data_IF_228121248787
#
_entry.id   IF_228121248787
#
_cell.length_a   1.000
_cell.length_b   1.000
_cell.length_c   1.000
_cell.angle_alpha   90.00
_cell.angle_beta   90.00
_cell.angle_gamma   90.00
#
_symmetry.space_group_name_H-M   'P 1'
#
loop_
_entity.id
_entity.type
_entity.pdbx_description
1 polymer ?
#
# COMPACT_ATOMS: atom_id res chain seq x y z
N UNK A 1 -5.00 3.53 -24.89
CA UNK A 1 -4.95 3.60 -24.42
C UNK A 1 -5.70 4.56 -23.31
N UNK A 2 -6.66 5.18 -24.32
CA UNK A 2 -7.16 6.21 -24.12
C UNK A 2 -8.58 6.13 -23.63
N UNK A 3 -8.88 5.41 -22.60
CA UNK A 3 -10.31 5.61 -22.04
C UNK A 3 -10.81 6.97 -21.73
N UNK A 4 -11.93 7.20 -22.52
CA UNK A 4 -12.52 8.32 -21.76
C UNK A 4 -13.07 8.36 -19.87
N UNK A 5 -12.73 8.78 -19.26
CA UNK A 5 -12.47 8.88 -17.70
C UNK A 5 -13.58 8.98 -17.04
N UNK A 6 -14.46 9.58 -18.01
CA UNK A 6 -15.48 10.70 -17.32
C UNK A 6 -16.66 10.04 -16.68
N UNK A 7 -17.01 8.74 -16.76
CA UNK A 7 -18.22 7.92 -15.84
C UNK A 7 -17.23 6.78 -15.12
N UNK A 8 -15.75 6.53 -15.05
CA UNK A 8 -15.84 5.27 -14.22
C UNK A 8 -16.19 4.98 -12.73
N UNK A 9 -16.84 4.20 -12.96
CA UNK A 9 -17.40 3.59 -11.30
C UNK A 9 -15.93 3.08 -10.49
N UNK A 10 -15.13 3.26 -9.82
CA UNK A 10 -14.42 2.31 -9.04
C UNK A 10 -14.07 2.45 -7.47
N UNK A 11 -14.20 0.88 -7.62
CA UNK A 11 -14.59 0.26 -6.14
C UNK A 11 -13.12 -0.07 -5.95
N UNK A 12 -12.35 -0.26 -4.22
CA UNK A 12 -11.31 -1.06 -3.87
C UNK A 12 -12.23 -1.74 -2.43
N UNK A 13 -11.84 -2.60 -2.10
CA UNK A 13 -12.14 -3.95 -1.32
C UNK A 13 -10.30 -3.89 -0.32
N UNK A 14 -10.95 -3.41 0.75
CA UNK A 14 -9.56 -3.57 1.94
C UNK A 14 -10.23 -4.82 2.97
N UNK A 15 -9.32 -5.85 3.37
CA UNK A 15 -9.70 -6.66 4.71
C UNK A 15 -9.28 -6.47 5.79
N UNK A 16 -8.21 -4.65 5.94
CA UNK A 16 -8.09 -4.39 7.33
C UNK A 16 -9.27 -3.75 7.62
N UNK A 17 -9.44 -3.67 8.75
CA UNK A 17 -10.36 -3.01 9.43
C UNK A 17 -10.21 -1.53 9.41
N UNK A 18 -9.20 -0.95 8.29
CA UNK A 18 -9.17 0.40 7.80
C UNK A 18 -8.35 0.22 7.09
N UNK A 19 -7.96 1.43 5.89
CA UNK A 19 -6.89 1.41 5.19
C UNK A 19 -5.46 1.24 6.12
N UNK A 20 -5.01 0.43 5.58
CA UNK A 20 -3.18 0.69 6.27
C UNK A 20 -2.96 -0.30 7.44
N UNK A 21 -4.37 -0.93 7.91
CA UNK A 21 -4.22 -1.84 8.96
C UNK A 21 -3.48 -2.78 8.91
N UNK A 22 -3.30 -3.51 7.80
CA UNK A 22 -2.71 -4.63 7.16
C UNK A 22 -1.30 -4.46 6.68
N UNK A 23 -0.92 -2.81 6.64
CA UNK A 23 0.03 -3.07 5.77
C UNK A 23 1.27 -2.80 6.96
N UNK A 24 2.47 -3.47 6.51
CA UNK A 24 3.57 -4.07 7.85
C UNK A 24 4.92 -3.39 6.69
N UNK A 25 5.92 -2.59 7.32
CA UNK A 25 6.78 -2.21 6.52
C UNK A 25 7.79 -1.34 7.49
N UNK A 26 9.64 -1.58 7.03
CA UNK A 26 10.35 -0.75 7.79
C UNK A 26 10.12 0.80 7.33
N UNK A 27 9.33 0.92 6.35
CA UNK A 27 9.63 1.71 5.10
C UNK A 27 10.69 2.63 5.14
N UNK A 28 11.75 2.47 4.15
CA UNK A 28 12.31 3.83 3.37
C UNK A 28 11.72 4.13 1.81
N UNK A 29 11.12 4.85 1.72
CA UNK A 29 10.53 4.94 0.24
C UNK A 29 11.36 6.27 -0.77
N UNK A 30 11.35 5.79 -1.94
CA UNK A 30 12.09 6.89 -3.07
C UNK A 30 10.33 7.29 -3.14
N UNK A 31 10.38 8.93 -3.28
CA UNK A 31 9.16 9.85 -3.66
C UNK A 31 8.71 9.62 -5.10
N UNK A 32 9.52 9.31 -6.28
CA UNK A 32 9.50 9.61 -7.24
C UNK A 32 8.05 9.34 -7.94
N UNK A 33 7.67 8.17 -7.75
CA UNK A 33 6.09 7.53 -7.47
C UNK A 33 5.18 8.99 -7.33
N UNK A 34 4.82 8.90 -5.68
CA UNK A 34 4.50 9.96 -5.10
C UNK A 34 4.22 11.21 -5.72
N UNK A 35 5.47 11.66 -5.96
CA UNK A 35 5.72 12.73 -6.90
C UNK A 35 4.93 13.12 -8.17
N UNK A 36 5.47 11.86 -8.81
CA UNK A 36 3.93 11.80 -10.03
C UNK A 36 2.75 11.64 -10.19
N UNK A 37 2.45 10.84 -8.99
CA UNK A 37 0.83 11.19 -8.41
C UNK A 37 0.06 11.84 -7.98
N UNK A 38 0.52 12.64 -7.20
CA UNK A 38 0.36 13.92 -6.26
C UNK A 38 1.74 15.06 -6.45
N UNK A 39 2.04 15.92 -7.61
CA UNK A 39 3.55 16.19 -7.85
C UNK A 39 3.54 17.39 -6.59
N UNK A 40 1.85 17.81 -5.64
CA UNK A 40 2.11 18.73 -4.48
C UNK A 40 1.89 17.93 -3.21
N UNK A 41 2.41 16.83 -2.74
CA UNK A 41 2.10 15.83 -1.71
C UNK A 41 3.05 16.72 -0.26
N UNK A 42 3.84 17.86 -0.76
CA UNK A 42 4.36 18.10 0.59
C UNK A 42 3.32 19.02 1.07
N UNK A 43 2.47 20.02 -0.07
CA UNK A 43 1.42 21.38 0.94
C UNK A 43 0.01 19.96 0.81
N UNK A 44 -0.39 19.15 0.47
CA UNK A 44 -1.28 18.46 0.82
C UNK A 44 -0.69 17.73 1.97
N UNK A 45 0.17 18.19 2.96
CA UNK A 45 0.43 17.49 4.01
C UNK A 45 0.48 15.98 4.37
N UNK A 46 1.13 15.42 3.10
CA UNK A 46 1.18 13.74 3.01
C UNK A 46 2.26 13.50 3.98
N UNK A 47 1.85 12.23 4.75
CA UNK A 47 2.88 11.82 5.93
C UNK A 47 4.26 11.45 5.74
N UNK A 48 4.66 11.97 5.29
CA UNK A 48 6.27 11.91 4.49
C UNK A 48 7.27 12.97 4.93
N UNK A 49 7.53 12.74 5.98
CA UNK A 49 8.38 14.24 7.01
C UNK A 49 9.76 14.37 6.77
N UNK A 50 10.09 12.89 7.27
CA UNK A 50 11.79 12.14 7.76
C UNK A 50 12.55 11.98 6.46
N UNK A 51 13.07 13.07 6.02
CA UNK A 51 14.39 12.56 5.03
C UNK A 51 15.46 11.56 5.49
N UNK A 52 16.31 10.96 4.89
CA UNK A 52 17.09 10.54 5.36
C UNK A 52 18.17 11.04 5.51
N UNK A 53 18.80 11.15 6.52
CA UNK A 53 19.97 11.94 6.79
C UNK A 53 21.65 11.46 7.02
N UNK A 54 21.21 9.90 7.36
CA UNK A 54 22.48 9.06 7.54
C UNK A 54 22.02 8.00 7.04
N UNK A 55 22.89 6.88 6.86
CA UNK A 55 22.71 5.31 5.89
C UNK A 55 24.11 4.56 6.83
N UNK A 56 24.04 3.81 6.88
CA UNK A 56 25.07 2.16 7.31
C UNK A 56 24.62 0.92 7.23
N UNK A 57 25.65 0.37 6.67
CA UNK A 57 25.30 -1.56 6.55
C UNK A 57 26.87 -1.70 7.35
N UNK A 58 26.55 -3.10 7.55
CA UNK A 58 27.22 -3.83 8.86
C UNK A 58 26.75 -5.09 8.58
N UNK A 59 27.89 -6.20 8.70
CA UNK A 59 27.80 -7.52 8.62
C UNK A 59 28.21 -7.83 10.18
N UNK A 60 26.77 -8.70 11.02
CA UNK A 60 26.99 -8.80 12.26
C UNK A 60 27.33 -10.33 12.25
N UNK A 61 28.86 -10.40 13.30
CA UNK A 61 28.92 -12.26 13.78
C UNK A 61 28.15 -11.98 15.49
N UNK A 62 28.43 -13.60 15.78
CA UNK A 62 27.83 -13.85 17.18
C UNK A 62 28.70 -13.01 18.16
N UNK A 63 29.98 -12.41 18.13
CA UNK A 63 30.56 -11.11 19.14
C UNK A 63 30.96 -9.70 18.42
N UNK A 64 30.42 -9.59 17.42
CA UNK A 64 30.81 -8.13 16.84
C UNK A 64 30.25 -7.65 15.55
N UNK A 65 30.55 -6.58 15.21
CA UNK A 65 29.97 -5.43 13.78
C UNK A 65 31.07 -5.07 13.28
N UNK A 66 30.72 -5.45 11.90
CA UNK A 66 31.93 -5.19 10.78
C UNK A 66 31.00 -4.06 9.67
N UNK A 67 31.49 -2.47 9.64
CA UNK A 67 31.09 -1.79 9.20
C UNK A 67 31.19 -2.32 7.89
N UNK A 68 30.57 -2.00 6.59
CA UNK A 68 30.54 -1.71 5.38
C UNK A 68 30.59 -0.50 4.93
N UNK A 69 31.37 -0.11 3.82
CA UNK A 69 31.51 0.82 3.36
C UNK A 69 30.18 1.44 2.71
N UNK A 70 29.32 2.27 2.23
CA UNK A 70 28.44 3.17 1.51
C UNK A 70 29.20 3.73 0.07
N UNK A 71 28.35 3.27 -1.16
CA UNK A 71 29.33 3.81 -1.98
C UNK A 71 27.66 4.46 -2.44
N UNK A 72 27.75 5.38 -3.32
CA UNK A 72 26.60 6.83 -3.56
C UNK A 72 26.29 6.06 -4.98
N UNK A 73 24.95 6.21 -5.36
CA UNK A 73 24.38 5.29 -5.89
C UNK A 73 24.01 3.47 -6.34
N UNK A 74 25.00 2.83 -4.96
CA UNK A 74 24.40 1.64 -4.91
C UNK A 74 22.73 1.53 -4.86
N UNK A 75 22.16 0.02 -5.04
CA UNK A 75 21.10 -0.12 -4.87
C UNK A 75 20.38 0.01 -3.72
N UNK A 76 21.30 0.17 -2.38
CA UNK A 76 21.35 0.29 -0.86
C UNK A 76 21.33 1.68 -0.46
N UNK A 77 21.62 2.83 -1.82
CA UNK A 77 22.00 3.90 -1.08
C UNK A 77 20.15 4.59 -1.13
N UNK A 78 19.83 5.30 -0.20
CA UNK A 78 18.86 5.68 0.30
C UNK A 78 18.73 7.31 0.25
N UNK A 79 19.78 8.10 0.04
CA UNK A 79 20.33 9.55 0.23
C UNK A 79 19.20 10.18 -0.78
N UNK A 80 18.05 11.07 -0.14
CA UNK A 80 16.77 11.37 -1.08
C UNK A 80 15.48 10.91 -0.96
N UNK A 81 15.66 9.49 -0.16
CA UNK A 81 14.17 8.97 0.26
C UNK A 81 13.78 9.32 1.81
N UNK A 82 12.70 9.16 1.70
CA UNK A 82 12.07 9.10 2.80
C UNK A 82 11.66 8.30 4.27
N UNK A 83 12.18 7.91 5.29
CA UNK A 83 11.52 7.19 6.51
C UNK A 83 10.40 7.17 6.63
N UNK A 84 9.33 6.42 6.33
CA UNK A 84 7.56 6.45 6.77
C UNK A 84 7.40 5.69 7.41
N UNK A 85 6.29 5.93 8.24
CA UNK A 85 5.34 4.76 8.51
C UNK A 85 4.11 4.31 7.31
N UNK A 86 4.43 3.07 7.18
CA UNK A 86 3.87 2.92 5.58
C UNK A 86 2.60 2.93 5.44
N UNK A 87 1.73 2.37 6.68
CA UNK A 87 0.64 2.07 7.13
C UNK A 87 -0.33 3.97 7.28
N UNK A 88 0.56 4.58 7.72
CA UNK A 88 0.16 5.90 7.76
C UNK A 88 -0.07 6.64 6.19
N UNK A 89 1.00 6.39 5.73
CA UNK A 89 0.75 7.04 3.79
C UNK A 89 -0.37 5.97 3.17
N UNK A 90 -0.33 4.71 3.45
CA UNK A 90 -1.73 4.16 2.81
C UNK A 90 -2.92 4.54 3.35
N UNK A 91 -2.97 4.82 4.14
CA UNK A 91 -4.19 5.78 5.11
C UNK A 91 -4.53 7.13 4.21
N UNK A 92 -3.55 7.77 4.43
CA UNK A 92 -3.36 8.83 3.43
C UNK A 92 -3.56 9.08 2.04
N UNK A 93 -3.56 7.90 1.38
CA UNK A 93 -3.73 7.80 0.12
C UNK A 93 -5.41 7.51 -0.25
N UNK A 94 -5.61 6.35 0.88
CA UNK A 94 -6.62 6.12 0.56
C UNK A 94 -7.70 7.19 1.40
N UNK A 95 -7.45 8.40 1.82
CA UNK A 95 -8.40 9.39 2.02
C UNK A 95 -8.22 10.13 0.66
N UNK A 96 -7.13 10.01 0.21
CA UNK A 96 -7.24 10.65 -1.62
C UNK A 96 -7.87 10.39 -2.36
N UNK A 97 -8.04 9.23 -2.24
CA UNK A 97 -8.64 8.03 -3.44
C UNK A 97 -10.37 8.47 -3.04
N UNK A 98 -10.87 8.35 -1.83
CA UNK A 98 -12.15 9.01 -1.43
C UNK A 98 -12.34 10.64 -2.01
N UNK A 99 -11.57 11.27 -1.27
CA UNK A 99 -11.93 12.90 -2.17
C UNK A 99 -11.95 13.03 -3.98
N UNK A 100 -11.33 11.83 -4.13
CA UNK A 100 -11.25 11.72 -5.89
C UNK A 100 -12.44 10.54 -7.03
N UNK A 101 -13.48 10.26 -5.53
CA UNK A 101 -15.03 9.51 -5.72
C UNK A 101 -14.93 8.06 -6.08
N UNK A 102 -13.46 7.55 -5.42
CA UNK A 102 -13.20 6.38 -5.34
C UNK A 102 -13.93 5.84 -4.17
N UNK A 103 -15.08 4.36 -4.07
CA UNK A 103 -15.57 4.06 -3.25
C UNK A 103 -14.46 2.97 -2.40
N UNK A 104 -14.37 3.47 -1.21
CA UNK A 104 -13.23 2.52 -0.39
C UNK A 104 -14.03 1.86 0.69
N UNK A 105 -13.88 0.00 0.67
CA UNK A 105 -14.69 -1.00 1.39
C UNK A 105 -13.82 -1.43 2.03
N UNK A 106 -13.41 -0.97 3.50
CA UNK A 106 -12.58 -1.74 4.55
C UNK A 106 -13.97 -2.92 5.03
N UNK A 107 -12.24 -3.95 5.69
CA UNK A 107 -13.49 -4.89 6.63
C UNK A 107 -13.75 -5.86 5.67
N UNK A 108 -13.48 -5.96 4.10
CA UNK A 108 -14.29 -6.74 3.31
C UNK A 108 -13.24 -7.71 1.98
N UNK A 109 -12.98 -8.84 2.51
CA UNK A 109 -12.01 -8.99 1.65
C UNK A 109 -12.65 -9.94 0.39
N UNK A 110 -12.24 -9.84 -0.64
CA UNK A 110 -12.07 -10.23 -2.02
C UNK A 110 -11.85 -11.96 -2.09
N UNK A 111 -12.42 -12.86 -2.04
CA UNK A 111 -12.12 -14.42 -1.73
C UNK A 111 -12.01 -15.07 -3.25
N UNK A 112 -13.29 -14.85 -3.92
CA UNK A 112 -13.41 -15.56 -5.40
C UNK A 112 -13.34 -14.71 -6.53
N UNK A 113 -12.87 -14.97 -7.64
CA UNK A 113 -12.93 -14.36 -8.89
C UNK A 113 -14.03 -14.79 -9.80
N UNK A 114 -15.25 -14.04 -10.40
CA UNK A 114 -16.07 -14.63 -11.43
C UNK A 114 -15.64 -14.30 -12.70
N UNK A 115 -15.96 -15.20 -13.55
CA UNK A 115 -15.90 -15.42 -14.94
C UNK A 115 -16.73 -14.63 -15.19
N UNK A 116 -17.10 -14.76 -16.83
CA UNK A 116 -17.92 -15.12 -17.73
C UNK A 116 -17.57 -16.30 -18.50
N UNK A 117 -18.61 -16.84 -19.13
CA UNK A 117 -18.73 -17.50 -19.92
C UNK A 117 -17.57 -18.11 -21.53
N UNK A 118 -17.36 -16.46 -21.60
CA UNK A 118 -15.60 -16.81 -22.50
C UNK A 118 -14.52 -16.50 -21.73
N UNK A 119 -14.06 -17.42 -20.52
CA UNK A 119 -13.66 -17.49 -19.27
C UNK A 119 -12.93 -16.17 -19.10
N UNK A 120 -13.06 -15.06 -19.54
CA UNK A 120 -12.97 -13.02 -18.96
C UNK A 120 -13.25 -12.94 -17.66
N UNK A 121 -12.44 -12.12 -16.60
CA UNK A 121 -12.63 -11.80 -15.39
C UNK A 121 -13.95 -10.60 -15.10
N UNK A 122 -14.91 -11.11 -14.58
CA UNK A 122 -16.09 -10.40 -14.62
C UNK A 122 -16.11 -9.91 -13.29
N UNK A 123 -15.31 -10.30 -12.01
CA UNK A 123 -15.38 -9.18 -10.78
C UNK A 123 -14.55 -10.19 -9.96
N UNK A 124 -15.64 -9.95 -8.67
CA UNK A 124 -15.16 -10.55 -7.41
C UNK A 124 -16.24 -11.08 -6.44
N UNK A 125 -16.29 -12.02 -5.92
CA UNK A 125 -17.00 -12.20 -4.78
C UNK A 125 -16.56 -12.10 -3.22
N UNK A 126 -16.98 -11.48 -2.40
CA UNK A 126 -16.52 -11.20 -1.01
C UNK A 126 -16.43 -12.55 0.13
N UNK A 127 -16.18 -12.32 1.45
CA UNK A 127 -16.48 -13.38 2.26
C UNK A 127 -17.80 -13.50 2.51
N UNK A 128 -18.31 -14.57 2.88
CA UNK A 128 -19.72 -14.93 3.47
C UNK A 128 -19.38 -14.66 4.74
N UNK A 129 -20.32 -14.19 5.53
CA UNK A 129 -20.36 -13.81 6.83
C UNK A 129 -21.48 -15.26 7.18
N UNK A 130 -21.08 -15.57 8.94
CA UNK A 130 -21.94 -16.36 9.41
C UNK A 130 -21.90 -17.82 9.35
N UNK A 131 -20.76 -18.30 9.04
CA UNK A 131 -20.67 -19.51 8.42
C UNK A 131 -19.82 -20.34 10.04
N UNK A 132 -20.30 -20.95 10.75
CA UNK A 132 -19.71 -21.57 11.98
C UNK A 132 -18.14 -22.52 11.91
N UNK A 133 -17.27 -22.88 12.40
CA UNK A 133 -16.18 -23.09 12.37
C UNK A 133 -16.53 -24.54 12.28
N UNK A 134 -17.36 -25.17 12.20
CA UNK A 134 -17.82 -26.43 11.56
C UNK A 134 -18.41 -26.39 10.29
N UNK A 135 -18.11 -25.39 9.80
CA UNK A 135 -18.48 -24.96 7.80
C UNK A 135 -20.55 -25.01 7.90
N UNK A 136 -21.01 -25.47 9.26
CA UNK A 136 -22.61 -24.90 9.11
C UNK A 136 -22.70 -23.59 9.06
N UNK A 137 -24.22 -23.17 8.51
CA UNK A 137 -24.61 -21.57 8.61
C UNK A 137 -24.97 -21.25 10.13
N UNK A 138 -24.42 -20.46 10.47
CA UNK A 138 -25.23 -19.94 11.53
C UNK A 138 -26.71 -19.51 11.68
N UNK A 139 -27.79 -19.94 12.16
CA UNK A 139 -28.75 -19.60 12.33
C UNK A 139 -28.93 -18.15 13.32
#
# INVERSE_FOLDING_TARGET
>A
WICDFSDIRVCVVEKGAEVGAHTLSGAVIDVRALSELFPNWQELDAPVHQKVTSQSMAILTRKGRYALPFVRGSPLDNMGNYIVRLGHLVKWLGEKATEMGVEIYPGIAAQEILFHDDESVKGIATTDVGIMKDGAPKV
#
